data_IF_518122812860
#
_entry.id   IF_518122812860
#
_cell.length_a   1.000
_cell.length_b   1.000
_cell.length_c   1.000
_cell.angle_alpha   90.00
_cell.angle_beta   90.00
_cell.angle_gamma   90.00
#
_symmetry.space_group_name_H-M   'P 1'
#
loop_
_entity.id
_entity.type
_entity.pdbx_description
1 polymer ?
#
# COMPACT_ATOMS: atom_id res chain seq x y z
N UNK A 1 25.05 8.99 -3.88
CA UNK A 1 23.90 9.84 -3.67
C UNK A 1 24.01 11.13 -4.38
N UNK A 2 25.30 11.62 -4.23
CA UNK A 2 25.35 12.86 -4.92
C UNK A 2 25.98 12.71 -6.83
N UNK A 3 25.73 11.75 -6.84
CA UNK A 3 25.62 10.72 -8.53
C UNK A 3 24.27 11.00 -9.13
N UNK A 4 23.21 11.44 -8.02
CA UNK A 4 21.65 11.12 -8.83
C UNK A 4 21.14 12.27 -8.56
N UNK A 5 21.60 13.13 -7.42
CA UNK A 5 20.95 14.60 -7.85
C UNK A 5 22.26 15.74 -6.97
N UNK A 6 21.98 16.55 -7.36
CA UNK A 6 23.09 18.25 -7.22
C UNK A 6 23.06 18.00 -5.53
N UNK A 7 23.96 18.03 -5.00
CA UNK A 7 24.10 19.04 -3.21
C UNK A 7 25.13 19.80 -3.47
N UNK A 8 26.10 20.60 -4.42
CA UNK A 8 26.74 21.98 -4.56
C UNK A 8 25.71 22.97 -4.09
N UNK A 9 25.88 23.96 -3.40
CA UNK A 9 25.65 25.47 -3.34
C UNK A 9 23.80 24.86 -2.24
N UNK A 10 23.38 23.79 -1.94
CA UNK A 10 22.07 23.05 -1.27
C UNK A 10 22.35 24.05 0.43
N UNK A 11 23.27 24.13 0.84
CA UNK A 11 23.30 24.62 2.49
C UNK A 11 23.00 23.77 3.16
N UNK A 12 23.09 22.44 2.83
CA UNK A 12 22.85 21.16 4.01
C UNK A 12 24.01 20.91 5.09
N UNK A 13 24.08 19.96 6.08
CA UNK A 13 25.29 20.30 6.99
C UNK A 13 26.16 19.56 6.40
N UNK A 14 27.55 20.22 6.77
CA UNK A 14 28.92 18.81 6.47
C UNK A 14 28.86 17.40 6.51
N UNK A 15 28.01 17.01 8.09
CA UNK A 15 27.75 15.64 8.39
C UNK A 15 26.41 14.93 6.99
N UNK A 16 25.69 16.00 6.49
CA UNK A 16 24.66 15.35 5.02
C UNK A 16 25.57 15.66 4.06
N UNK A 17 26.43 16.18 4.20
CA UNK A 17 26.96 16.54 2.89
C UNK A 17 28.47 15.32 2.50
N UNK A 18 28.93 15.23 3.88
CA UNK A 18 30.04 13.91 3.34
C UNK A 18 29.07 12.66 3.85
N UNK A 19 28.06 12.31 4.26
CA UNK A 19 26.98 11.15 3.73
C UNK A 19 26.55 11.00 2.57
N UNK A 20 26.23 12.20 2.14
CA UNK A 20 25.26 12.04 0.55
C UNK A 20 26.26 11.81 -0.30
N UNK A 21 27.97 12.08 -0.49
CA UNK A 21 28.75 11.76 -1.46
C UNK A 21 29.29 10.17 -0.97
N UNK A 22 29.16 9.68 0.29
CA UNK A 22 29.85 8.36 0.42
C UNK A 22 28.68 7.18 0.72
N UNK A 23 27.37 7.69 0.82
CA UNK A 23 26.00 6.65 0.33
C UNK A 23 25.51 6.19 -1.15
N UNK A 24 25.26 5.32 -1.25
CA UNK A 24 24.12 5.20 -2.36
C UNK A 24 22.91 4.33 -2.46
N UNK A 25 22.29 4.61 -2.95
CA UNK A 25 20.86 3.52 -3.03
C UNK A 25 21.10 2.18 -3.97
N UNK A 26 20.51 1.16 -3.20
CA UNK A 26 20.03 0.27 -3.76
C UNK A 26 19.69 -0.15 -4.95
N UNK A 27 19.02 0.46 -5.60
CA UNK A 27 18.31 0.85 -6.90
C UNK A 27 17.83 2.50 -7.16
N UNK A 28 18.35 2.25 -8.57
CA UNK A 28 17.79 3.74 -9.17
C UNK A 28 17.27 3.52 -10.29
N UNK A 29 16.34 4.18 -10.43
CA UNK A 29 15.01 3.90 -11.47
C UNK A 29 15.15 5.16 -12.56
N UNK A 30 15.41 5.04 -13.94
CA UNK A 30 15.81 6.07 -14.75
C UNK A 30 14.74 6.06 -15.58
N UNK A 31 14.30 7.44 -16.60
CA UNK A 31 13.73 7.23 -17.96
C UNK A 31 14.86 6.84 -18.98
N UNK A 32 14.45 7.07 -20.36
CA UNK A 32 14.95 6.90 -21.21
C UNK A 32 16.26 7.69 -21.34
N UNK A 33 15.72 8.92 -21.37
CA UNK A 33 16.92 9.77 -21.36
C UNK A 33 17.72 10.09 -19.94
N UNK A 34 18.16 8.78 -19.11
CA UNK A 34 18.77 9.10 -18.03
C UNK A 34 18.50 9.54 -17.43
N UNK A 35 17.79 10.61 -17.16
CA UNK A 35 17.25 11.30 -15.71
C UNK A 35 16.66 10.19 -14.92
N UNK A 36 17.32 10.55 -13.11
CA UNK A 36 16.54 9.46 -12.03
C UNK A 36 15.34 10.00 -11.74
N UNK A 37 14.54 9.19 -12.06
CA UNK A 37 12.83 9.50 -11.59
C UNK A 37 12.86 9.25 -9.96
N UNK A 38 13.06 7.87 -9.54
CA UNK A 38 12.87 7.91 -8.14
C UNK A 38 13.97 6.51 -7.82
N UNK A 39 14.04 5.89 -6.08
CA UNK A 39 14.90 5.21 -5.46
C UNK A 39 14.18 3.89 -4.88
N UNK A 40 14.92 3.02 -5.19
CA UNK A 40 13.98 1.83 -4.24
C UNK A 40 15.05 1.29 -3.59
N UNK A 41 14.99 1.05 -1.91
CA UNK A 41 15.89 0.54 -1.03
C UNK A 41 15.07 -0.67 -0.02
N UNK A 42 16.05 -1.48 -0.17
CA UNK A 42 15.57 -3.05 0.42
C UNK A 42 15.53 -2.93 1.75
N UNK A 43 14.91 -2.62 2.70
CA UNK A 43 14.88 -2.96 4.18
C UNK A 43 14.83 -3.94 4.71
N UNK A 44 16.17 -4.84 5.52
CA UNK A 44 16.01 -5.84 5.58
C UNK A 44 15.17 -6.25 7.26
N UNK A 45 15.30 -6.73 8.14
CA UNK A 45 14.34 -7.33 9.55
C UNK A 45 15.25 -6.79 10.56
N UNK A 46 16.28 -6.48 10.29
CA UNK A 46 17.11 -5.58 11.68
C UNK A 46 17.63 -4.34 11.26
N UNK A 47 16.76 -3.82 10.45
CA UNK A 47 16.48 -2.07 10.71
C UNK A 47 16.53 -1.37 12.10
N UNK A 48 15.33 -2.24 12.65
CA UNK A 48 14.31 -1.77 14.00
C UNK A 48 15.40 -1.34 15.21
N UNK A 49 16.53 -1.99 15.41
CA UNK A 49 17.04 -1.86 16.16
C UNK A 49 18.86 -1.58 16.26
N UNK A 50 19.04 -1.12 15.00
CA UNK A 50 20.62 -0.97 14.85
C UNK A 50 19.98 0.42 14.75
N UNK A 51 20.47 1.15 16.41
CA UNK A 51 20.80 2.96 16.13
C UNK A 51 21.65 3.57 15.08
N UNK A 52 22.63 2.72 13.88
CA UNK A 52 23.57 3.27 13.28
C UNK A 52 22.83 3.23 11.85
N UNK A 53 21.91 2.36 11.55
CA UNK A 53 21.49 2.16 10.02
C UNK A 53 20.15 2.81 10.84
N UNK A 54 19.39 2.97 11.68
CA UNK A 54 17.93 4.28 11.65
C UNK A 54 18.49 5.70 11.24
N UNK A 55 19.93 6.40 11.94
CA UNK A 55 20.36 7.28 11.92
C UNK A 55 20.96 7.54 10.30
N UNK A 56 21.29 6.32 9.32
CA UNK A 56 21.54 6.43 8.36
C UNK A 56 20.34 6.45 7.27
N UNK A 57 19.29 5.93 7.61
CA UNK A 57 17.80 5.91 6.90
C UNK A 57 17.52 7.67 7.42
N UNK A 58 17.86 7.84 8.18
CA UNK A 58 16.98 9.47 8.74
C UNK A 58 17.77 10.29 7.82
N UNK A 59 19.42 10.03 7.62
CA UNK A 59 20.37 10.95 6.42
C UNK A 59 19.71 10.77 4.93
N UNK A 60 19.19 9.71 4.77
CA UNK A 60 19.07 9.47 3.31
C UNK A 60 17.95 10.07 3.41
N UNK A 61 16.66 9.88 4.22
CA UNK A 61 15.57 10.76 3.82
C UNK A 61 15.32 12.11 3.96
N UNK A 62 15.90 12.85 4.88
CA UNK A 62 16.29 14.05 4.07
C UNK A 62 17.04 14.57 3.13
N UNK A 63 17.84 14.00 2.72
CA UNK A 63 18.98 14.34 1.40
C UNK A 63 17.41 14.22 0.52
N UNK A 64 16.47 12.71 0.35
CA UNK A 64 15.53 13.19 -0.65
C UNK A 64 14.56 13.92 -0.14
N UNK A 65 14.08 13.89 0.52
CA UNK A 65 13.25 15.45 0.78
C UNK A 65 13.20 16.76 0.32
N UNK A 66 14.76 16.61 0.71
CA UNK A 66 15.57 17.94 0.36
C UNK A 66 15.47 18.00 -1.54
N UNK A 67 15.74 17.18 -1.95
CA UNK A 67 15.86 16.99 -3.88
C UNK A 67 14.34 16.36 -4.48
N UNK A 68 13.37 16.70 -3.44
CA UNK A 68 12.21 16.44 -3.95
C UNK A 68 12.27 15.08 -4.88
N UNK A 69 13.09 13.75 -4.13
CA UNK A 69 13.56 12.43 -4.67
C UNK A 69 12.45 11.75 -4.33
N UNK A 70 11.49 10.57 -5.34
CA UNK A 70 11.10 9.57 -4.54
C UNK A 70 11.42 8.76 -3.69
N UNK A 71 11.63 8.03 -2.27
CA UNK A 71 11.99 6.94 -2.02
C UNK A 71 11.22 5.92 -1.82
N UNK A 72 11.34 4.80 -2.11
CA UNK A 72 10.23 3.76 -2.06
C UNK A 72 11.33 2.72 -1.60
N UNK A 73 10.99 2.56 0.13
CA UNK A 73 11.65 1.61 0.99
C UNK A 73 10.57 0.09 1.20
N UNK A 74 11.39 -0.79 1.15
CA UNK A 74 10.57 -2.52 0.51
C UNK A 74 11.36 -3.37 1.69
N UNK A 75 10.91 -4.52 1.51
CA UNK A 75 11.35 -5.46 2.65
C UNK A 75 10.54 -6.96 2.14
N UNK A 76 10.63 -7.70 2.48
CA UNK A 76 10.01 -9.35 1.53
C UNK A 76 8.75 -9.58 1.38
N UNK A 77 7.82 -8.70 2.17
CA UNK A 77 6.53 -8.76 2.23
C UNK A 77 6.04 -7.80 1.26
N UNK A 78 6.49 -7.17 0.51
CA UNK A 78 6.26 -6.61 -0.62
C UNK A 78 6.69 -7.22 -2.20
N UNK A 79 7.79 -8.51 -2.17
CA UNK A 79 7.80 -9.64 -2.95
C UNK A 79 6.56 -10.84 -2.97
N UNK A 80 5.77 -10.46 -1.76
CA UNK A 80 4.57 -11.17 -1.74
C UNK A 80 3.72 -11.19 -3.14
N UNK A 81 3.28 -11.96 -3.78
CA UNK A 81 2.71 -12.48 -5.12
C UNK A 81 1.31 -12.23 -4.59
N UNK A 82 0.16 -11.18 -5.44
CA UNK A 82 -0.97 -11.14 -5.52
C UNK A 82 -1.21 -11.28 -7.20
N UNK A 83 -2.13 -12.24 -7.43
CA UNK A 83 -1.77 -12.95 -8.81
C UNK A 83 -0.74 -13.25 -9.29
N UNK A 84 -0.44 -12.63 -10.85
CA UNK A 84 0.89 -12.35 -11.23
C UNK A 84 1.74 -11.42 -11.31
N UNK A 85 1.75 -10.48 -10.30
CA UNK A 85 2.39 -9.11 -9.69
C UNK A 85 2.62 -9.46 -8.09
N UNK A 86 3.85 -9.54 -7.67
CA UNK A 86 3.86 -9.04 -6.94
C UNK A 86 3.94 -7.15 -5.92
N UNK A 87 3.80 -6.53 -4.82
CA UNK A 87 3.46 -5.51 -4.68
C UNK A 87 4.34 -4.43 -5.09
N UNK A 88 5.76 -4.93 -5.19
CA UNK A 88 6.94 -3.89 -5.64
C UNK A 88 6.46 -3.37 -6.95
N UNK A 89 6.35 -4.75 -7.81
CA UNK A 89 5.46 -4.27 -9.08
C UNK A 89 4.59 -3.88 -9.31
N UNK A 90 3.70 -4.06 -8.85
CA UNK A 90 2.01 -3.12 -9.03
C UNK A 90 2.35 -1.71 -9.21
N UNK A 91 3.65 -1.01 -7.35
CA UNK A 91 3.91 -0.07 -6.74
C UNK A 91 4.12 0.70 -8.30
N UNK A 92 5.66 0.15 -8.73
CA UNK A 92 6.32 0.75 -9.89
C UNK A 92 4.90 0.78 -11.17
N UNK A 93 4.57 -0.09 -11.55
CA UNK A 93 3.69 -0.09 -12.54
C UNK A 93 2.68 1.34 -12.55
N UNK A 94 1.98 0.89 -11.37
CA UNK A 94 0.74 2.21 -11.03
C UNK A 94 1.84 3.53 -11.19
N UNK A 95 2.95 4.07 -10.43
CA UNK A 95 3.67 4.90 -10.17
C UNK A 95 3.43 5.42 -12.05
N UNK A 96 4.26 4.79 -12.99
CA UNK A 96 4.25 5.00 -14.40
C UNK A 96 3.00 5.53 -14.95
N UNK A 97 1.78 4.45 -14.87
CA UNK A 97 0.36 4.62 -15.17
C UNK A 97 -0.14 6.30 -14.97
N UNK A 98 0.05 6.53 -13.67
CA UNK A 98 -0.05 8.08 -13.22
C UNK A 98 0.82 8.74 -14.06
N UNK A 99 1.76 8.88 -13.66
CA UNK A 99 2.84 9.47 -14.78
C UNK A 99 2.40 10.06 -16.20
N UNK A 100 2.38 8.52 -16.85
CA UNK A 100 1.86 8.99 -18.07
C UNK A 100 0.36 9.23 -18.38
N UNK A 101 -0.20 8.59 -17.25
CA UNK A 101 -2.21 9.49 -17.38
C UNK A 101 -2.21 11.27 -17.09
N UNK A 102 -1.11 11.57 -15.99
CA UNK A 102 -1.46 12.92 -15.76
C UNK A 102 -0.51 14.13 -17.15
N UNK A 103 0.54 13.43 -17.95
CA UNK A 103 1.25 13.91 -18.55
C UNK A 103 0.02 13.91 -19.85
N UNK A 104 -0.40 12.93 -20.01
CA UNK A 104 -1.82 12.98 -21.25
C UNK A 104 -2.26 13.88 -20.81
N UNK A 105 -3.23 14.87 -19.45
CA UNK A 105 -4.26 14.56 -18.91
C UNK A 105 -3.52 16.66 -19.49
N UNK A 106 -2.28 16.92 -18.66
CA UNK A 106 -1.76 18.18 -19.30
C UNK A 106 -1.88 18.53 -21.00
N UNK A 107 -1.90 17.79 -21.58
CA UNK A 107 -1.43 17.79 -23.07
C UNK A 107 -2.81 18.18 -23.75
N UNK A 108 -4.05 17.59 -22.88
CA UNK A 108 -5.22 17.76 -23.43
C UNK A 108 -5.93 16.70 -24.06
N UNK A 109 -4.66 15.38 -23.99
CA UNK A 109 -5.13 14.26 -24.78
C UNK A 109 -6.27 13.63 -23.54
N UNK A 110 -6.19 13.73 -22.35
CA UNK A 110 -7.04 13.10 -21.36
C UNK A 110 -8.26 14.15 -21.11
N UNK A 111 -9.59 14.20 -20.91
CA UNK A 111 -10.16 15.15 -20.18
C UNK A 111 -9.78 15.11 -18.25
N UNK A 112 -9.49 16.49 -18.14
CA UNK A 112 -9.36 16.93 -17.12
C UNK A 112 -10.01 16.45 -15.95
N UNK A 113 -11.04 15.96 -16.12
CA UNK A 113 -12.73 15.25 -15.39
C UNK A 113 -12.16 14.08 -14.77
N UNK A 114 -10.78 13.23 -15.66
CA UNK A 114 -10.45 11.62 -16.08
C UNK A 114 -10.22 11.26 -14.63
N UNK A 115 -10.32 10.20 -14.02
CA UNK A 115 -10.32 9.98 -12.85
C UNK A 115 -9.20 8.91 -13.49
N UNK A 116 -8.19 9.10 -12.53
CA UNK A 116 -6.85 8.54 -12.68
C UNK A 116 -6.97 6.97 -11.37
N UNK A 117 -7.47 5.92 -12.13
CA UNK A 117 -7.83 4.80 -11.50
C UNK A 117 -7.02 3.76 -11.88
N UNK A 118 -5.74 3.16 -10.90
CA UNK A 118 -5.24 2.40 -11.66
C UNK A 118 -6.56 0.54 -11.80
N UNK A 119 -6.71 0.20 -10.62
CA UNK A 119 -8.23 -0.77 -11.20
C UNK A 119 -8.71 -0.43 -12.35
N UNK A 120 -8.65 0.09 -12.79
CA UNK A 120 -9.48 0.43 -14.22
C UNK A 120 -8.96 0.17 -15.63
N UNK A 121 -7.16 -0.10 -15.24
CA UNK A 121 -6.74 -0.17 -16.56
C UNK A 121 -6.63 -1.77 -16.86
N UNK A 122 -6.97 -1.50 -18.37
CA UNK A 122 -6.94 -2.98 -18.85
C UNK A 122 -5.83 -3.39 -19.99
N UNK A 123 -4.60 -3.81 -19.59
CA UNK A 123 -3.52 -4.42 -20.12
C UNK A 123 -3.16 -5.68 -20.60
N UNK A 124 -4.03 -5.82 -21.99
CA UNK A 124 -3.86 -6.66 -23.07
C UNK A 124 -4.88 -7.74 -22.51
N UNK A 125 -5.03 -9.08 -23.11
CA UNK A 125 -5.78 -9.87 -23.18
C UNK A 125 -6.31 -10.63 -22.12
N UNK A 126 -5.24 -10.16 -21.15
CA UNK A 126 -6.00 -10.54 -19.56
C UNK A 126 -6.20 -9.33 -18.56
N UNK A 127 -7.52 -8.79 -18.80
CA UNK A 127 -8.10 -7.50 -18.77
C UNK A 127 -8.04 -7.44 -16.90
N UNK A 128 -7.98 -6.12 -16.66
CA UNK A 128 -7.34 -5.44 -15.37
C UNK A 128 -6.24 -5.97 -14.73
N UNK A 129 -4.94 -5.69 -14.98
CA UNK A 129 -3.89 -6.20 -14.46
C UNK A 129 -3.42 -5.67 -13.08
N UNK A 130 -4.14 -4.69 -12.84
CA UNK A 130 -3.80 -3.94 -11.34
C UNK A 130 -5.03 -3.96 -10.37
N UNK A 131 -5.69 -4.31 -10.72
CA UNK A 131 -7.34 -4.56 -9.55
C UNK A 131 -6.74 -6.07 -9.47
N UNK A 132 -5.38 -6.11 -7.95
CA UNK A 132 -4.78 -7.57 -7.63
C UNK A 132 -5.95 -7.98 -6.75
N UNK A 133 -6.83 -8.11 -6.32
CA UNK A 133 -8.43 -8.36 -5.33
C UNK A 133 -9.30 -8.96 -6.34
N UNK A 134 -9.28 -8.57 -7.83
CA UNK A 134 -10.26 -8.94 -8.43
C UNK A 134 -10.63 -10.15 -8.56
N UNK A 135 -9.93 -11.87 -8.22
CA UNK A 135 -10.15 -12.56 -8.58
C UNK A 135 -10.73 -13.33 -7.09
N UNK A 136 -10.37 -12.64 -6.46
CA UNK A 136 -10.66 -12.75 -4.69
C UNK A 136 -11.87 -12.19 -4.52
N UNK A 137 -12.25 -11.06 -4.96
CA UNK A 137 -13.31 -10.26 -5.12
C UNK A 137 -14.47 -11.55 -5.59
N UNK A 138 -14.42 -11.56 -6.59
CA UNK A 138 -14.97 -12.75 -7.28
C UNK A 138 -15.20 -13.88 -6.08
N UNK A 139 -14.34 -14.96 -5.81
CA UNK A 139 -14.67 -15.84 -4.71
C UNK A 139 -15.13 -15.27 -3.64
N UNK A 140 -15.19 -14.18 -3.05
CA UNK A 140 -16.27 -13.91 -1.82
C UNK A 140 -17.59 -13.67 -2.61
N UNK A 141 -17.50 -13.20 -3.68
CA UNK A 141 -19.22 -13.21 -4.31
C UNK A 141 -19.57 -14.48 -4.42
N UNK A 142 -19.10 -15.20 -5.12
CA UNK A 142 -19.60 -16.84 -5.03
C UNK A 142 -20.01 -17.79 -3.70
N UNK A 143 -18.72 -17.28 -2.74
CA UNK A 143 -19.38 -17.81 -1.70
C UNK A 143 -20.44 -17.04 -1.13
N UNK A 144 -20.73 -15.65 -1.24
CA UNK A 144 -22.12 -15.23 -0.91
C UNK A 144 -23.16 -15.62 -1.72
N UNK A 145 -22.99 -15.90 -3.04
CA UNK A 145 -24.18 -16.28 -3.65
C UNK A 145 -24.79 -17.90 -3.42
N UNK A 146 -23.94 -18.57 -3.08
CA UNK A 146 -23.75 -19.63 -2.61
C UNK A 146 -24.69 -20.11 -1.23
N UNK A 147 -24.62 -19.14 -0.23
CA UNK A 147 -24.91 -18.75 1.11
C UNK A 147 -24.34 -19.37 2.04
N UNK A 148 -22.92 -18.92 1.96
CA UNK A 148 -21.90 -19.61 2.95
C UNK A 148 -21.22 -18.38 3.23
N UNK A 149 -21.28 -16.85 3.02
CA UNK A 149 -21.44 -15.57 4.11
C UNK A 149 -22.73 -15.11 3.50
N UNK A 150 -22.65 -13.96 4.42
CA UNK A 150 -23.82 -13.21 4.36
C UNK A 150 -23.43 -11.90 4.02
N UNK A 151 -22.46 -11.65 3.63
CA UNK A 151 -21.66 -10.06 3.16
C UNK A 151 -21.18 -10.51 1.47
N UNK A 152 -21.27 -9.32 0.67
CA UNK A 152 -21.09 -9.54 -0.60
C UNK A 152 -19.43 -9.15 -0.83
N UNK A 153 -19.06 -8.51 -0.08
CA UNK A 153 -17.68 -7.67 0.13
C UNK A 153 -16.90 -7.85 1.30
N UNK A 154 -15.80 -7.51 1.53
CA UNK A 154 -15.40 -7.27 2.70
C UNK A 154 -15.71 -5.21 3.09
N UNK A 155 -15.82 -5.44 4.75
CA UNK A 155 -15.90 -3.90 4.84
C UNK A 155 -14.67 -3.45 5.64
N UNK A 156 -14.10 -2.15 5.20
CA UNK A 156 -12.66 -1.70 5.72
C UNK A 156 -12.62 -0.52 6.36
N UNK A 157 -11.70 -0.42 6.65
CA UNK A 157 -11.83 1.00 7.51
C UNK A 157 -9.81 1.09 7.28
N UNK A 158 -9.99 2.09 6.67
CA UNK A 158 -8.10 2.82 6.47
C UNK A 158 -8.18 3.80 7.37
N UNK A 159 -6.44 4.01 8.14
CA UNK A 159 -5.93 5.02 8.99
C UNK A 159 -4.80 5.01 8.95
N UNK A 160 -4.23 6.24 9.66
CA UNK A 160 -3.12 6.72 9.61
C UNK A 160 -2.65 7.32 11.04
N UNK A 161 -2.09 6.13 11.40
CA UNK A 161 -1.25 6.29 12.58
C UNK A 161 -0.24 7.61 13.17
N UNK A 162 -0.20 7.72 14.32
CA UNK A 162 0.71 8.97 14.89
C UNK A 162 2.39 9.02 14.35
N UNK A 163 2.83 7.77 13.72
CA UNK A 163 3.99 8.17 12.87
C UNK A 163 3.52 8.12 10.97
N UNK A 164 2.25 8.75 10.91
CA UNK A 164 2.18 8.52 9.58
C UNK A 164 2.36 7.37 8.68
N UNK A 165 2.02 6.31 9.27
CA UNK A 165 2.35 4.86 8.72
C UNK A 165 0.81 4.63 8.68
N UNK A 166 0.40 4.36 7.26
CA UNK A 166 -1.03 3.16 7.01
C UNK A 166 -1.68 1.96 8.07
N UNK A 167 -2.37 2.24 8.38
CA UNK A 167 -2.86 1.09 9.27
C UNK A 167 -4.39 0.48 8.19
N UNK A 168 -4.72 -0.41 8.74
CA UNK A 168 -6.19 -1.35 7.79
C UNK A 168 -6.49 -2.20 8.63
N UNK A 169 -7.82 -2.15 8.62
CA UNK A 169 -8.53 -3.01 9.72
C UNK A 169 -9.67 -3.57 8.51
N UNK A 170 -10.01 -4.37 8.25
CA UNK A 170 -11.44 -5.07 7.48
C UNK A 170 -12.37 -6.24 8.14
N UNK A 171 -12.95 -6.79 7.95
CA UNK A 171 -14.17 -7.49 8.18
C UNK A 171 -15.16 -8.06 7.29
N UNK A 172 -15.60 -9.35 7.51
CA UNK A 172 -16.66 -9.96 6.64
C UNK A 172 -17.53 -10.34 7.39
N UNK A 173 -18.93 -10.71 7.03
CA UNK A 173 -19.57 -11.41 8.01
C UNK A 173 -20.06 -12.59 7.50
N UNK A 174 -19.87 -13.54 8.19
CA UNK A 174 -20.20 -15.14 7.65
C UNK A 174 -21.76 -15.26 7.94
N UNK A 175 -22.67 -14.98 8.89
CA UNK A 175 -23.89 -15.14 9.48
C UNK A 175 -23.96 -14.64 10.26
N UNK A 176 -25.27 -14.72 11.22
CA UNK A 176 -25.57 -13.76 12.35
C UNK A 176 -24.70 -13.93 13.41
N UNK A 177 -23.97 -14.84 13.45
CA UNK A 177 -23.17 -14.81 14.77
C UNK A 177 -21.22 -14.76 14.63
N UNK A 178 -21.44 -15.24 13.10
CA UNK A 178 -19.73 -15.15 13.31
C UNK A 178 -19.00 -14.45 11.95
N UNK A 179 -18.14 -13.58 12.47
CA UNK A 179 -17.84 -12.71 11.56
C UNK A 179 -15.95 -12.85 11.21
N UNK A 180 -15.23 -12.27 10.74
CA UNK A 180 -14.30 -12.35 10.62
C UNK A 180 -13.13 -11.28 9.76
N UNK A 181 -12.15 -10.79 10.55
CA UNK A 181 -11.28 -9.53 10.51
C UNK A 181 -9.91 -10.17 9.66
N UNK A 182 -9.62 -9.38 9.32
CA UNK A 182 -7.89 -8.76 9.23
C UNK A 182 -7.63 -7.67 9.40
N UNK A 183 -6.54 -7.45 9.38
CA UNK A 183 -5.69 -6.21 9.32
C UNK A 183 -4.04 -5.88 9.20
N UNK A 184 -3.55 -4.93 8.57
CA UNK A 184 -2.40 -4.71 8.13
C UNK A 184 -1.86 -3.25 8.31
N UNK A 185 -1.11 -3.50 7.66
CA UNK A 185 -0.19 -1.66 7.46
C UNK A 185 1.08 -1.69 6.76
N UNK A 186 1.14 -0.39 6.42
CA UNK A 186 2.69 -0.13 5.45
C UNK A 186 2.96 1.16 6.14
N UNK A 187 4.15 1.04 6.21
CA UNK A 187 5.21 2.25 6.82
C UNK A 187 5.04 3.34 6.36
N UNK A 188 5.02 5.23 6.20
CA UNK A 188 5.09 5.82 5.15
C UNK A 188 5.86 5.87 4.81
N UNK A 189 6.22 6.35 3.33
CA UNK A 189 6.98 6.54 2.00
C UNK A 189 7.51 7.56 1.98
N UNK A 190 8.54 7.98 1.66
CA UNK A 190 9.07 9.52 0.86
C UNK A 190 8.34 9.13 -0.54
N UNK A 191 7.42 7.67 -0.96
CA UNK A 191 7.43 7.89 -2.58
C UNK A 191 5.60 7.79 -2.69
N UNK A 192 5.12 8.60 -3.62
CA UNK A 192 3.11 8.27 -3.78
C UNK A 192 3.00 7.18 -4.12
N UNK A 193 2.56 6.50 -2.86
CA UNK A 193 1.85 5.02 -2.70
C UNK A 193 0.24 5.64 -2.78
N UNK A 194 -0.34 4.75 -3.38
CA UNK A 194 -2.27 4.89 -3.63
C UNK A 194 -2.15 3.99 -1.90
N UNK A 195 -3.52 4.71 -1.28
CA UNK A 195 -4.10 4.18 0.28
C UNK A 195 -4.95 3.15 -0.34
N UNK A 196 -5.59 2.91 -1.46
CA UNK A 196 -6.57 1.93 -1.53
C UNK A 196 -5.89 0.51 -1.85
N UNK A 197 -4.20 0.27 -1.75
CA UNK A 197 -3.92 -1.13 -1.62
C UNK A 197 -3.64 -1.55 -0.69
N UNK A 198 -4.07 -1.19 0.29
CA UNK A 198 -4.53 -1.28 2.07
C UNK A 198 -5.62 -2.23 1.51
N UNK A 199 -6.66 -1.40 0.84
CA UNK A 199 -7.69 -2.43 1.36
C UNK A 199 -7.78 -3.61 -0.04
N UNK A 200 -6.75 -3.54 -1.36
CA UNK A 200 -6.90 -5.01 -1.79
C UNK A 200 -6.02 -5.81 -1.03
N UNK A 201 -4.91 -5.23 -0.20
CA UNK A 201 -4.00 -6.52 0.74
C UNK A 201 -5.29 -6.78 1.59
N UNK A 202 -5.95 -6.43 2.06
CA UNK A 202 -6.90 -6.98 2.95
C UNK A 202 -7.90 -7.90 2.37
N UNK A 203 -8.03 -7.09 1.47
CA UNK A 203 -9.01 -8.19 0.48
C UNK A 203 -8.44 -10.60 0.73
N UNK A 204 -7.70 -9.88 0.04
CA UNK A 204 -7.00 -11.50 0.68
C UNK A 204 -6.40 -11.72 2.09
N UNK A 205 -6.27 -11.22 2.50
CA UNK A 205 -6.32 -11.42 3.73
C UNK A 205 -7.67 -11.92 4.58
N UNK A 206 -8.49 -11.34 4.25
CA UNK A 206 -10.16 -12.22 4.48
C UNK A 206 -10.44 -13.00 3.20
N UNK A 207 -10.19 -13.25 2.06
CA UNK A 207 -10.41 -14.56 1.48
C UNK A 207 -9.99 -15.73 2.90
N UNK A 208 -8.30 -15.62 2.74
CA UNK A 208 -7.96 -16.77 3.16
C UNK A 208 -8.84 -16.84 4.65
N UNK A 209 -8.88 -16.17 5.29
CA UNK A 209 -9.49 -16.43 6.62
C UNK A 209 -11.06 -16.98 7.02
N UNK A 210 -11.40 -16.19 5.48
CA UNK A 210 -12.86 -16.84 5.26
C UNK A 210 -12.63 -18.73 4.82
N UNK A 211 -11.94 -18.86 4.16
CA UNK A 211 -11.59 -20.52 3.54
C UNK A 211 -11.33 -21.13 5.11
N UNK A 212 -10.39 -20.32 5.55
CA UNK A 212 -10.24 -21.15 7.41
C UNK A 212 -10.94 -21.44 7.75
N UNK A 213 -12.19 -20.67 8.23
CA UNK A 213 -13.33 -20.81 8.87
C UNK A 213 -14.35 -21.66 8.10
N UNK A 214 -14.50 -21.68 6.61
CA UNK A 214 -15.18 -22.62 5.67
C UNK A 214 -14.80 -23.97 5.74
N UNK A 215 -13.52 -23.84 6.05
CA UNK A 215 -12.75 -25.68 6.12
C UNK A 215 -12.76 -26.25 7.54
N UNK A 216 -13.58 -25.04 8.20
CA UNK A 216 -13.25 -25.66 9.94
C UNK A 216 -11.83 -25.57 10.60
N UNK A 217 -10.54 -25.12 10.12
CA UNK A 217 -9.62 -24.76 10.72
C UNK A 217 -9.30 -23.55 11.38
N UNK A 218 -10.97 -22.69 11.53
CA UNK A 218 -10.80 -21.35 12.19
C UNK A 218 -12.30 -21.55 12.57
N UNK A 219 -12.59 -20.58 13.63
CA UNK A 219 -13.92 -20.49 14.13
C UNK A 219 -14.22 -18.84 14.60
N UNK A 220 -13.62 -18.33 13.43
CA UNK A 220 -14.30 -16.41 13.49
C UNK A 220 -14.08 -15.83 14.89
N UNK A 221 -14.85 -14.90 15.02
CA UNK A 221 -15.14 -14.07 15.89
C UNK A 221 -16.32 -13.64 15.95
N UNK A 222 -17.05 -12.72 17.16
CA UNK A 222 -18.10 -12.44 17.58
C UNK A 222 -18.35 -11.09 16.96
N UNK A 223 -19.79 -10.30 16.57
CA UNK A 223 -20.09 -9.33 16.65
C UNK A 223 -19.61 -8.51 17.88
N UNK A 224 -19.53 -8.37 19.00
CA UNK A 224 -18.75 -8.04 20.00
C UNK A 224 -17.35 -7.41 19.49
N UNK A 225 -16.70 -8.38 19.36
CA UNK A 225 -15.27 -8.70 19.48
C UNK A 225 -14.58 -7.47 18.43
N UNK A 226 -15.38 -7.67 16.92
CA UNK A 226 -15.67 -6.91 15.56
C UNK A 226 -15.71 -5.47 16.26
N UNK A 227 -16.85 -5.08 16.77
CA UNK A 227 -16.97 -3.66 17.33
C UNK A 227 -15.85 -3.15 18.17
N UNK A 228 -15.15 -4.18 18.83
CA UNK A 228 -14.75 -3.50 19.77
C UNK A 228 -12.95 -3.45 19.22
N UNK A 229 -12.32 -4.24 18.17
CA UNK A 229 -11.29 -3.89 17.12
C UNK A 229 -11.48 -2.63 16.46
N UNK A 230 -12.86 -2.65 15.82
CA UNK A 230 -12.72 -1.18 15.38
C UNK A 230 -13.02 0.02 15.55
N UNK A 231 -13.91 0.08 17.01
CA UNK A 231 -13.10 1.19 17.67
C UNK A 231 -11.93 1.61 17.77
N UNK A 232 -11.30 0.24 18.45
CA UNK A 232 -9.93 0.50 19.33
C UNK A 232 -8.85 1.11 17.40
N UNK A 233 -9.39 0.40 17.03
CA UNK A 233 -8.54 1.15 15.70
C UNK A 233 -8.77 2.66 15.41
N UNK A 234 -10.02 3.12 15.31
CA UNK A 234 -10.78 4.46 14.97
C UNK A 234 -10.02 5.33 16.35
N UNK A 235 -10.04 5.25 17.28
CA UNK A 235 -9.20 5.49 18.25
C UNK A 235 -7.96 5.93 18.47
N UNK A 236 -7.06 4.84 17.83
CA UNK A 236 -5.63 4.87 17.28
C UNK A 236 -5.10 5.10 16.23
N UNK A 237 -6.33 5.59 15.44
CA UNK A 237 -5.76 6.05 13.85
C UNK A 237 -7.03 7.02 13.30
N UNK A 238 -6.06 7.94 12.38
CA UNK A 238 -6.87 9.16 12.27
C UNK A 238 -7.37 8.59 10.79
N UNK A 239 -8.94 8.15 10.40
CA UNK A 239 -9.50 7.77 9.05
C UNK A 239 -9.17 8.18 7.97
N UNK A 240 -9.10 7.90 7.20
CA UNK A 240 -8.95 8.37 6.13
C UNK A 240 -9.81 7.77 4.66
N UNK A 241 -10.14 6.72 4.62
CA UNK A 241 -10.93 5.77 4.12
C UNK A 241 -11.78 4.97 4.71
N UNK A 242 -13.15 4.88 4.09
CA UNK A 242 -13.75 3.65 4.92
C UNK A 242 -14.63 3.22 3.71
N UNK A 243 -15.30 1.81 3.49
CA UNK A 243 -15.85 1.11 2.98
C UNK A 243 -16.53 -0.11 3.70
N UNK A 244 -18.03 0.43 4.31
CA UNK A 244 -18.88 -0.43 5.06
C UNK A 244 -20.57 0.05 4.59
N UNK A 245 -21.31 -1.00 5.32
CA UNK A 245 -22.92 -0.64 5.14
C UNK A 245 -23.29 0.47 5.81
N UNK A 246 -23.89 1.30 5.67
CA UNK A 246 -24.46 2.71 6.44
C UNK A 246 -25.05 1.91 7.85
N UNK A 247 -24.93 2.80 9.05
CA UNK A 247 -25.38 2.20 10.52
C UNK A 247 -24.18 1.05 10.99
N UNK A 248 -23.35 0.21 10.27
CA UNK A 248 -22.38 -0.43 10.75
C UNK A 248 -20.90 0.14 11.53
N UNK A 249 -21.38 0.78 13.23
CA UNK A 249 -20.29 1.18 13.81
C UNK A 249 -19.99 2.38 13.37
N UNK A 250 -21.46 3.38 12.92
CA UNK A 250 -21.16 4.31 13.37
C UNK A 250 -20.59 5.14 14.90
#
# INVERSE_FOLDING_TARGET
>A
MADVFSIEGSGISTALYTFALSSHFDFIIYDHEEKPLFAVEFDGNQHTIDKQQIERDLKKNKLCEFADFPLLRINSLYLKKYRDLDLLAWIIHTWFYRKDFYFSMEKGDIPEDAICDPMMVINGPNLFSYWLSKDIRIKIQRTYDAGQCSAIAPFDWIGVDDENNYRGIATLRINSQTYIFAATGMKSQLFPIDIEIISEILCFEIYKNLEEVLNGTSVGVTYEEIVKKIKTFKQKNHIVSSFHESGFID
#
